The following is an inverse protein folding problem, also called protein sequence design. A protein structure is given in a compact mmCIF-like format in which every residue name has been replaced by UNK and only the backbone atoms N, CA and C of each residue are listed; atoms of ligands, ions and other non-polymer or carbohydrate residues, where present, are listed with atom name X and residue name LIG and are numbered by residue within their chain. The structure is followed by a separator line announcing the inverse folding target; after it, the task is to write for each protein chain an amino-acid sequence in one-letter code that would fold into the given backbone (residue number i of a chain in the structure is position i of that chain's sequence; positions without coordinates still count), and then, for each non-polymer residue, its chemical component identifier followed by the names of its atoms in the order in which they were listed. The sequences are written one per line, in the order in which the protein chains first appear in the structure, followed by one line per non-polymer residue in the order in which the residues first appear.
data_IF_829431372034
#
_entry.id   IF_829431372034
#
_cell.length_a   1.000
_cell.length_b   1.000
_cell.length_c   1.000
_cell.angle_alpha   90.00
_cell.angle_beta   90.00
_cell.angle_gamma   90.00
#
_symmetry.space_group_name_H-M   'P 1'
#
loop_
_entity.id
_entity.type
_entity.pdbx_description
1 polymer ?
#
# COMPACT_ATOMS: atom_id res chain seq x y z
N UNK A 1 16.54 15.53 1.15
CA UNK A 1 16.43 14.65 2.38
C UNK A 1 17.07 13.44 1.91
N UNK A 2 18.12 12.94 2.02
CA UNK A 2 18.08 11.48 1.91
C UNK A 2 17.70 10.20 2.13
N UNK A 3 17.89 8.76 2.23
CA UNK A 3 17.32 7.89 2.69
C UNK A 3 18.32 7.89 4.21
N UNK A 4 19.36 7.93 3.90
CA UNK A 4 20.75 8.09 5.09
C UNK A 4 20.16 8.94 6.11
N UNK A 5 19.45 10.07 5.88
CA UNK A 5 18.73 11.38 6.67
C UNK A 5 17.67 10.67 7.89
N UNK A 6 16.87 9.57 6.75
CA UNK A 6 15.77 9.13 7.55
C UNK A 6 16.06 7.71 7.94
N UNK A 7 16.76 6.79 7.52
CA UNK A 7 17.57 5.60 8.35
C UNK A 7 17.91 6.19 9.89
N UNK A 8 18.31 7.02 10.01
CA UNK A 8 19.22 7.69 11.39
C UNK A 8 17.87 7.46 12.28
N UNK A 9 16.87 8.12 12.15
CA UNK A 9 15.09 8.40 13.03
C UNK A 9 15.21 6.79 13.16
N UNK A 10 14.96 6.32 12.16
CA UNK A 10 14.42 4.44 12.36
C UNK A 10 15.27 3.34 12.88
N UNK A 11 16.82 4.25 13.15
CA UNK A 11 17.49 3.23 13.88
C UNK A 11 17.48 3.93 15.91
N UNK A 12 16.97 4.22 16.26
CA UNK A 12 15.94 4.22 17.67
C UNK A 12 14.87 3.94 17.48
N UNK A 13 14.69 4.15 18.79
CA UNK A 13 13.26 3.56 20.22
C UNK A 13 12.22 4.15 18.80
N UNK A 14 11.27 3.88 18.30
CA UNK A 14 10.26 3.89 18.01
C UNK A 14 9.05 5.04 19.05
N UNK A 15 9.54 5.32 19.82
CA UNK A 15 9.02 6.07 21.28
C UNK A 15 9.65 7.45 20.64
N UNK A 16 10.90 7.47 20.39
CA UNK A 16 11.31 8.71 20.34
C UNK A 16 11.30 9.12 18.87
N UNK A 17 10.67 8.87 18.10
CA UNK A 17 10.32 9.53 16.52
C UNK A 17 9.20 10.12 16.57
N UNK A 18 9.18 11.42 16.40
CA UNK A 18 7.88 12.68 16.92
C UNK A 18 6.72 11.93 16.32
N UNK A 19 6.56 12.18 14.99
CA UNK A 19 5.89 11.26 14.33
C UNK A 19 5.00 9.75 13.97
N UNK A 20 5.68 8.99 15.08
CA UNK A 20 5.38 7.78 15.31
C UNK A 20 3.88 8.12 16.09
N UNK A 21 3.12 7.37 16.24
CA UNK A 21 1.47 6.92 16.74
C UNK A 21 1.00 8.27 16.49
N UNK A 22 1.23 9.50 15.79
CA UNK A 22 0.53 10.42 15.49
C UNK A 22 -0.09 10.34 14.09
N UNK A 23 -1.53 10.59 14.19
CA UNK A 23 -2.13 10.59 12.99
C UNK A 23 -3.15 12.10 13.08
N UNK A 24 -3.69 13.08 11.83
CA UNK A 24 -4.16 13.73 11.65
C UNK A 24 -5.95 13.30 11.77
N UNK A 25 -6.49 14.36 12.59
CA UNK A 25 -8.03 14.08 12.87
C UNK A 25 -8.46 13.51 11.64
N UNK A 26 -8.83 14.25 10.37
CA UNK A 26 -9.12 14.10 9.11
C UNK A 26 -9.19 12.85 8.88
N UNK A 27 -7.86 12.35 8.99
CA UNK A 27 -7.88 10.17 8.42
C UNK A 27 -8.31 9.54 9.38
N UNK A 28 -8.66 10.02 10.55
CA UNK A 28 -9.91 9.37 11.46
C UNK A 28 -11.46 9.35 10.82
N UNK A 29 -11.45 10.46 10.12
CA UNK A 29 -12.75 11.08 10.10
C UNK A 29 -13.21 9.95 8.68
N UNK A 30 -11.96 10.04 7.66
CA UNK A 30 -12.37 9.42 6.48
C UNK A 30 -12.29 8.02 6.31
N UNK A 31 -12.08 7.33 7.46
CA UNK A 31 -12.10 6.18 8.15
C UNK A 31 -13.72 5.40 9.05
N UNK A 32 -13.45 6.41 9.50
CA UNK A 32 -15.06 6.49 10.36
C UNK A 32 -16.26 6.41 9.30
N UNK A 33 -16.15 7.34 8.20
CA UNK A 33 -16.77 7.77 7.11
C UNK A 33 -16.71 6.31 6.06
N UNK A 34 -16.26 5.20 6.47
CA UNK A 34 -15.57 4.18 5.64
C UNK A 34 -15.72 4.64 3.71
N UNK A 35 -15.03 6.05 3.94
CA UNK A 35 -14.69 6.34 2.88
C UNK A 35 -13.91 5.67 1.93
N UNK A 36 -12.71 5.20 2.46
CA UNK A 36 -12.13 4.28 1.55
C UNK A 36 -12.45 2.41 1.69
N UNK A 37 -13.28 1.99 1.79
CA UNK A 37 -13.80 0.67 1.82
C UNK A 37 -13.76 0.05 0.31
N UNK A 38 -13.85 -0.93 -0.01
CA UNK A 38 -13.38 -1.62 -0.90
C UNK A 38 -12.57 -0.30 -2.18
N UNK A 39 -12.10 0.46 -1.80
CA UNK A 39 -10.91 1.36 -2.76
C UNK A 39 -9.41 0.72 -2.36
N UNK A 40 -8.96 1.28 -3.28
CA UNK A 40 -7.06 1.42 -3.28
C UNK A 40 -6.48 2.23 -3.26
N UNK A 41 -5.62 2.56 -1.87
CA UNK A 41 -5.23 3.66 -1.73
C UNK A 41 -3.13 3.38 -1.67
N UNK A 42 -2.71 4.38 -1.42
CA UNK A 42 -1.32 4.85 -1.45
C UNK A 42 -1.16 5.08 -0.42
N UNK A 43 -0.24 5.28 0.55
CA UNK A 43 0.44 5.60 1.61
C UNK A 43 1.73 5.92 1.91
N UNK A 44 1.97 7.56 1.28
CA UNK A 44 3.69 8.13 0.44
C UNK A 44 4.03 9.06 2.13
N UNK A 45 5.23 7.87 2.10
CA UNK A 45 6.18 8.53 3.44
C UNK A 45 5.64 7.24 4.33
N UNK A 46 5.17 6.22 4.32
CA UNK A 46 4.11 5.23 5.05
C UNK A 46 5.04 5.01 6.47
N UNK A 47 6.46 5.28 6.66
CA UNK A 47 7.09 5.12 8.21
C UNK A 47 7.04 3.34 8.52
N UNK A 48 6.80 3.41 9.35
CA UNK A 48 6.88 1.88 9.94
C UNK A 48 5.06 1.48 9.52
N UNK A 49 4.58 1.83 9.16
CA UNK A 49 3.55 1.26 7.94
C UNK A 49 1.57 1.08 8.78
N UNK A 50 1.72 2.10 9.76
CA UNK A 50 1.04 1.87 10.78
C UNK A 50 -0.63 2.26 10.21
N UNK A 51 -0.29 3.08 9.37
CA UNK A 51 -1.74 4.07 8.31
C UNK A 51 -2.33 3.04 7.34
N UNK A 52 -0.68 2.17 6.86
CA UNK A 52 -0.76 1.51 5.62
C UNK A 52 -1.83 0.29 6.07
N UNK A 53 -1.57 -0.55 7.46
CA UNK A 53 -1.95 -1.66 8.01
C UNK A 53 -3.56 -1.27 8.61
N UNK A 54 -3.28 -0.30 8.75
CA UNK A 54 -5.13 0.32 9.80
C UNK A 54 -5.97 0.77 8.32
N UNK A 55 -5.53 1.04 7.30
CA UNK A 55 -6.80 1.11 6.52
C UNK A 55 -6.71 -0.34 5.57
N UNK A 56 -6.00 -1.22 5.71
CA UNK A 56 -6.14 -2.31 5.22
C UNK A 56 -7.09 -3.15 6.32
N UNK A 57 -7.00 -3.08 7.39
CA UNK A 57 -7.42 -3.58 8.63
C UNK A 57 -9.11 -3.42 8.40
N UNK A 58 -9.54 -1.95 8.19
CA UNK A 58 -10.96 -1.33 8.18
C UNK A 58 -11.48 -1.31 6.33
N UNK A 59 -10.92 -2.35 5.60
CA UNK A 59 -11.88 -2.39 4.59
C UNK A 59 -11.41 -1.96 3.71
N UNK A 60 -9.80 -1.49 3.24
CA UNK A 60 -9.44 -0.54 1.56
C UNK A 60 -9.12 -1.93 1.24
N UNK A 61 -9.72 -2.08 -0.29
CA UNK A 61 -9.33 -3.45 -0.69
C UNK A 61 -7.84 -3.68 -1.29
N UNK A 62 -7.10 -2.45 -1.39
CA UNK A 62 -5.29 -2.40 -1.66
C UNK A 62 -4.75 -1.73 -1.13
N UNK A 63 -3.64 -1.55 -0.14
CA UNK A 63 -2.82 -0.05 0.49
C UNK A 63 -1.77 -0.75 -0.08
N UNK A 64 -1.10 0.37 -0.83
CA UNK A 64 0.15 0.69 -0.84
C UNK A 64 1.25 1.39 -0.29
N UNK A 65 2.25 1.15 1.24
CA UNK A 65 2.98 1.92 1.72
C UNK A 65 4.21 2.07 0.73
N UNK A 66 4.70 2.96 1.00
CA UNK A 66 6.38 3.69 0.56
C UNK A 66 6.84 4.52 1.11
N UNK A 67 8.19 4.13 1.53
CA UNK A 67 8.67 4.76 2.57
C UNK A 67 10.58 5.24 1.53
N UNK A 68 11.20 5.97 1.61
CA UNK A 68 12.35 5.86 1.20
C UNK A 68 13.44 5.31 1.87
N UNK A 69 13.02 5.28 3.36
CA UNK A 69 13.75 4.49 4.43
C UNK A 69 13.57 2.74 4.03
N UNK A 70 14.46 2.42 3.91
CA UNK A 70 14.68 0.67 3.61
C UNK A 70 14.48 0.37 4.98
N UNK A 71 14.50 1.18 6.26
CA UNK A 71 14.81 0.19 7.53
C UNK A 71 13.06 0.76 7.77
N UNK A 72 12.40 1.77 7.79
CA UNK A 72 11.19 2.12 7.76
C UNK A 72 10.22 0.84 7.37
N UNK A 73 10.92 0.69 5.71
CA UNK A 73 10.00 -0.67 5.40
C UNK A 73 10.14 -2.29 6.06
N UNK A 74 11.39 -2.39 6.08
CA UNK A 74 11.86 -3.23 6.92
C UNK A 74 11.02 -3.78 8.67
N UNK A 75 10.91 -2.37 8.99
CA UNK A 75 10.02 -2.25 10.17
C UNK A 75 8.21 -2.86 10.12
N UNK A 76 8.44 -1.86 9.00
CA UNK A 76 6.99 -1.81 8.45
C UNK A 76 6.02 -3.53 8.15
N UNK A 77 6.76 -4.03 7.43
CA UNK A 77 6.53 -5.42 7.15
C UNK A 77 6.76 -6.41 7.99
N UNK A 78 7.92 -6.15 9.35
CA UNK A 78 7.89 -6.82 10.57
C UNK A 78 6.26 -6.68 11.67
N UNK A 79 6.45 -5.76 11.54
CA UNK A 79 4.57 -5.42 12.37
C UNK A 79 3.51 -5.85 11.16
N UNK A 80 3.48 -6.61 10.44
CA UNK A 80 2.63 -6.52 9.63
C UNK A 80 1.89 -7.94 10.12
N UNK A 81 1.20 -8.83 10.85
CA UNK A 81 0.50 -9.81 10.44
C UNK A 81 0.57 -10.57 9.37
N UNK A 82 1.10 -11.95 9.34
CA UNK A 82 0.45 -12.67 8.20
C UNK A 82 -0.47 -13.02 7.91
N UNK A 83 -1.35 -12.78 8.61
CA UNK A 83 -2.92 -13.25 8.33
C UNK A 83 -3.57 -11.76 7.37
N UNK A 84 -2.85 -10.45 7.69
CA UNK A 84 -3.47 -9.44 7.64
C UNK A 84 -2.87 -9.45 5.86
N UNK A 85 -4.09 -9.39 4.79
CA UNK A 85 -4.00 -9.53 3.19
C UNK A 85 -4.27 -7.87 3.34
N UNK A 86 -4.38 -7.54 1.98
CA UNK A 86 -4.64 -6.39 1.60
C UNK A 86 -3.49 -4.90 1.76
N UNK A 87 -2.41 -5.28 2.45
CA UNK A 87 -1.49 -4.36 2.11
C UNK A 87 -0.17 -4.38 2.30
N UNK A 88 0.95 -3.74 1.29
CA UNK A 88 1.98 -4.07 0.79
C UNK A 88 3.18 -3.12 1.09
N UNK A 89 4.49 -3.17 1.37
CA UNK A 89 5.83 -2.36 1.79
C UNK A 89 6.58 -2.28 0.45
N UNK A 90 7.01 -1.16 0.42
CA UNK A 90 7.82 -1.06 -1.15
C UNK A 90 9.00 -0.33 -0.72
N UNK A 91 10.45 -0.28 -0.81
CA UNK A 91 11.54 0.97 -0.58
C UNK A 91 11.18 1.83 -1.99
N UNK A 92 10.78 3.05 -1.39
CA UNK A 92 11.10 4.42 -2.96
C UNK A 92 10.39 5.36 -2.10
N UNK A 93 10.83 6.46 -3.04
CA UNK A 93 10.25 7.96 -2.58
C UNK A 93 9.30 7.61 -3.91
N UNK A 94 8.08 9.42 -3.61
CA UNK A 94 7.12 9.27 -4.76
C UNK A 94 6.97 8.39 -6.10
N UNK A 95 8.29 8.61 -6.95
CA UNK A 95 8.11 8.23 -8.28
C UNK A 95 8.38 6.87 -8.18
N UNK A 96 8.93 5.88 -6.96
CA UNK A 96 8.71 5.13 -7.35
C UNK A 96 7.39 4.22 -6.89
N UNK A 97 6.79 4.83 -5.89
CA UNK A 97 5.42 4.11 -5.79
C UNK A 97 4.27 4.49 -7.30
N UNK A 98 4.59 5.43 -7.90
CA UNK A 98 3.70 5.77 -9.07
C UNK A 98 4.43 4.47 -9.76
N UNK A 99 5.44 4.49 -10.38
CA UNK A 99 5.85 3.11 -11.05
C UNK A 99 5.70 1.76 -10.42
N UNK A 100 5.44 1.10 -9.19
CA UNK A 100 5.11 -0.08 -8.99
C UNK A 100 3.68 -0.47 -9.00
N UNK A 101 2.57 0.94 -8.44
CA UNK A 101 1.30 0.82 -9.11
C UNK A 101 0.81 0.66 -10.28
N UNK A 102 1.55 1.61 -11.45
CA UNK A 102 1.05 1.26 -12.29
C UNK A 102 1.81 0.16 -13.37
N UNK A 103 2.74 -0.72 -12.58
CA UNK A 103 2.97 -1.68 -13.56
C UNK A 103 2.35 -2.61 -12.81
N UNK A 104 1.58 -3.03 -11.69
CA UNK A 104 0.43 -3.29 -10.68
C UNK A 104 -0.75 -3.57 -11.38
N UNK A 105 -1.14 -1.98 -11.85
CA UNK A 105 -2.41 -1.92 -12.48
C UNK A 105 -2.07 -2.84 -14.04
N UNK A 106 -1.08 -2.42 -14.72
CA UNK A 106 -1.07 -2.76 -16.05
C UNK A 106 -0.76 -4.28 -16.10
N UNK A 107 -0.47 -5.01 -14.99
CA UNK A 107 -0.04 -6.70 -14.83
C UNK A 107 -1.56 -6.77 -14.68
N UNK A 108 -2.52 -6.88 -14.13
CA UNK A 108 -3.72 -7.32 -13.81
C UNK A 108 -4.46 -6.64 -14.65
N UNK A 109 -4.19 -5.50 -15.82
CA UNK A 109 -4.79 -5.15 -17.08
C UNK A 109 -4.30 -6.57 -18.35
N UNK A 110 -2.83 -6.80 -18.12
CA UNK A 110 -3.07 -7.99 -19.02
C UNK A 110 -3.24 -8.96 -18.55
N UNK A 111 -3.46 -9.69 -17.44
CA UNK A 111 -3.67 -11.07 -16.63
C UNK A 111 -5.49 -11.03 -17.00
N UNK A 112 -6.12 -9.92 -16.67
CA UNK A 112 -7.81 -9.68 -17.19
C UNK A 112 -7.71 -9.68 -18.78
N UNK A 113 -7.12 -9.11 -19.57
CA UNK A 113 -6.89 -9.58 -21.03
C UNK A 113 -6.76 -10.67 -21.38
N UNK A 114 -5.49 -11.39 -20.77
CA UNK A 114 -5.74 -12.85 -21.22
C UNK A 114 -6.85 -13.54 -20.69
N UNK A 115 -7.12 -13.22 -19.49
CA UNK A 115 -8.12 -14.40 -18.86
C UNK A 115 -9.88 -14.49 -20.02
N UNK A 116 -10.02 -12.96 -20.30
CA UNK A 116 -10.88 -12.70 -20.93
C UNK A 116 -10.66 -13.57 -22.13
N UNK A 117 -9.66 -13.28 -23.19
CA UNK A 117 -9.31 -14.18 -24.18
C UNK A 117 -9.45 -15.70 -24.39
N UNK A 118 -8.80 -16.16 -23.35
CA UNK A 118 -8.87 -17.64 -23.01
C UNK A 118 -10.81 -18.11 -22.95
N UNK A 119 -11.47 -16.87 -22.16
CA UNK A 119 -12.81 -17.40 -21.87
C UNK A 119 -13.24 -17.55 -22.71
N UNK A 120 -13.05 -16.44 -24.17
CA UNK A 120 -13.33 -16.44 -25.37
C UNK A 120 -13.52 -17.27 -26.28
N UNK A 121 -11.94 -18.29 -25.86
CA UNK A 121 -11.35 -18.96 -27.14
C UNK A 121 -12.02 -20.68 -26.35
N UNK A 122 -12.52 -20.52 -25.76
CA UNK A 122 -13.30 -21.36 -24.66
C UNK A 122 -14.73 -21.82 -24.66
N UNK A 123 -15.64 -20.51 -25.20
CA UNK A 123 -16.55 -20.50 -25.12
C UNK A 123 -17.94 -20.43 -23.53
N UNK A 124 -16.71 -20.11 -22.83
CA UNK A 124 -17.45 -19.59 -21.57
C UNK A 124 -17.08 -18.01 -21.31
N UNK A 125 -17.46 -17.34 -22.21
CA UNK A 125 -17.48 -16.01 -22.60
C UNK A 125 -17.97 -15.63 -23.56
N UNK A 126 -19.42 -14.87 -24.08
CA UNK A 126 -19.81 -14.94 -25.49
C UNK A 126 -19.35 -13.00 -25.05
N UNK A 127 -18.65 -12.87 -26.31
CA UNK A 127 -18.58 -11.62 -27.39
C UNK A 127 -19.86 -10.70 -27.34
N UNK A 128 -19.63 -9.74 -26.27
CA UNK A 128 -20.61 -8.53 -26.88
C UNK A 128 -20.68 -7.95 -27.93
N UNK A 129 -21.33 -8.02 -28.38
CA UNK A 129 -21.47 -7.44 -30.16
C UNK A 129 -21.48 -6.00 -30.40
#
# INVERSE_FOLDING_TARGET
MTKDFWDEFYNQPLEHIPWQGTQADWFQELVDKEVLVGKSAIDVGCGTGAKTRYLARHGSHEVLGFDISPKAIALAKKATETKLSGCAFVVGGAAAGRSFWIKKVLMLYLIRRRFTVLLQQHGLLMRSR
#
